data_IF_769071371001
#
_entry.id   IF_769071371001
#
_cell.length_a   1.000
_cell.length_b   1.000
_cell.length_c   1.000
_cell.angle_alpha   90.00
_cell.angle_beta   90.00
_cell.angle_gamma   90.00
#
_symmetry.space_group_name_H-M   'P 1'
#
loop_
_entity.id
_entity.type
_entity.pdbx_description
1 polymer ?
#
# COMPACT_ATOMS: atom_id res chain seq x y z
N UNK A 1 7.74 -41.74 35.42
CA UNK A 1 7.81 -40.16 34.99
C UNK A 1 8.88 -39.95 34.23
N UNK A 2 8.18 -39.19 32.93
CA UNK A 2 9.34 -39.09 32.06
C UNK A 2 8.97 -37.55 31.33
N UNK A 3 9.92 -36.37 32.46
CA UNK A 3 9.22 -35.21 30.95
C UNK A 3 10.23 -34.95 29.86
N UNK A 4 9.34 -35.10 28.91
CA UNK A 4 9.45 -34.30 27.90
C UNK A 4 9.90 -32.98 27.41
N UNK A 5 10.99 -32.32 27.89
CA UNK A 5 11.09 -30.99 27.72
C UNK A 5 10.88 -30.93 26.09
N UNK A 6 9.65 -30.10 26.11
CA UNK A 6 8.82 -29.32 24.71
C UNK A 6 10.32 -28.15 25.04
N UNK A 7 11.17 -27.85 23.74
CA UNK A 7 12.40 -27.08 23.63
C UNK A 7 11.71 -25.35 23.27
N UNK A 8 11.65 -24.74 24.72
CA UNK A 8 10.73 -23.50 24.72
C UNK A 8 11.82 -22.58 23.68
N UNK A 9 11.27 -22.46 22.33
CA UNK A 9 11.44 -21.34 21.68
C UNK A 9 11.27 -20.25 22.04
N UNK A 10 12.04 -19.55 23.15
CA UNK A 10 12.16 -18.33 23.81
C UNK A 10 13.12 -17.47 22.42
N UNK A 11 12.10 -17.10 21.40
CA UNK A 11 12.63 -15.79 20.50
C UNK A 11 11.91 -14.58 20.98
N UNK A 12 13.12 -13.86 21.98
CA UNK A 12 13.34 -12.44 22.32
C UNK A 12 12.87 -11.56 20.57
N UNK A 13 11.82 -10.98 20.53
CA UNK A 13 11.98 -10.34 19.24
C UNK A 13 12.99 -9.49 19.22
N UNK A 14 13.85 -9.56 18.34
CA UNK A 14 15.69 -9.05 18.32
C UNK A 14 15.54 -7.74 17.89
N UNK A 15 15.61 -6.97 19.29
CA UNK A 15 15.49 -5.44 19.29
C UNK A 15 16.80 -4.98 18.95
N UNK A 16 17.78 -6.06 18.17
CA UNK A 16 19.53 -5.78 17.57
C UNK A 16 19.50 -5.61 16.47
N UNK A 17 19.98 -4.58 15.97
CA UNK A 17 20.12 -3.72 14.51
C UNK A 17 21.46 -4.62 13.58
N UNK A 18 21.77 -5.79 14.40
CA UNK A 18 22.63 -6.80 13.68
C UNK A 18 22.10 -7.42 12.19
N UNK A 19 22.81 -7.19 11.36
CA UNK A 19 22.76 -7.95 9.81
C UNK A 19 23.08 -9.56 9.73
N UNK A 20 22.55 -10.12 10.36
CA UNK A 20 22.39 -12.04 10.64
C UNK A 20 22.53 -12.19 9.32
N UNK A 21 22.80 -13.52 9.18
CA UNK A 21 23.72 -14.37 8.20
C UNK A 21 21.73 -14.61 7.47
N UNK A 22 21.43 -15.02 8.15
CA UNK A 22 19.78 -15.17 7.52
C UNK A 22 19.09 -14.09 6.37
N UNK A 23 19.47 -12.98 7.17
CA UNK A 23 19.10 -11.67 6.35
C UNK A 23 19.96 -11.81 5.20
N UNK A 24 21.19 -12.05 5.58
CA UNK A 24 22.39 -11.86 4.08
C UNK A 24 21.73 -12.74 2.88
N UNK A 25 21.87 -14.22 3.22
CA UNK A 25 21.10 -15.38 2.44
C UNK A 25 20.11 -14.47 1.81
N UNK A 26 18.75 -14.33 2.73
CA UNK A 26 17.76 -14.11 2.17
C UNK A 26 17.44 -12.84 0.74
N UNK A 27 18.52 -12.12 1.52
CA UNK A 27 18.79 -10.59 0.57
C UNK A 27 19.68 -11.04 -1.06
N UNK A 28 20.43 -11.74 -0.61
CA UNK A 28 21.38 -12.69 -1.78
C UNK A 28 21.01 -13.35 -2.92
N UNK A 29 19.73 -14.28 -2.58
CA UNK A 29 18.78 -15.27 -2.95
C UNK A 29 17.77 -14.62 -4.03
N UNK A 30 17.58 -13.04 -3.53
CA UNK A 30 16.85 -12.27 -4.20
C UNK A 30 17.62 -11.20 -4.68
N UNK A 31 18.83 -10.98 -5.03
CA UNK A 31 19.50 -10.19 -5.57
C UNK A 31 18.95 -9.73 -7.40
N UNK A 32 18.89 -10.86 -8.00
CA UNK A 32 18.20 -11.15 -8.86
C UNK A 32 17.54 -11.02 -9.46
N UNK A 33 16.47 -10.25 -8.62
CA UNK A 33 14.88 -9.42 -8.81
C UNK A 33 15.54 -7.54 -9.21
N UNK A 34 16.32 -7.33 -8.22
CA UNK A 34 16.92 -5.97 -8.08
C UNK A 34 16.96 -5.10 -9.58
N UNK A 35 17.54 -5.70 -10.51
CA UNK A 35 17.36 -5.31 -11.92
C UNK A 35 16.43 -5.01 -12.83
N UNK A 36 15.37 -6.37 -12.39
CA UNK A 36 13.79 -6.13 -12.91
C UNK A 36 13.15 -5.59 -12.60
N UNK A 37 12.98 -5.33 -11.21
CA UNK A 37 11.94 -4.56 -10.44
C UNK A 37 12.64 -3.86 -9.15
N UNK A 38 13.58 -2.72 -9.10
CA UNK A 38 14.52 -1.98 -8.36
C UNK A 38 13.71 -1.55 -6.81
N UNK A 39 12.52 -1.20 -7.22
CA UNK A 39 11.55 -0.61 -5.97
C UNK A 39 10.65 -1.75 -5.37
N UNK A 40 10.29 -2.86 -6.06
CA UNK A 40 10.13 -4.14 -5.09
C UNK A 40 11.35 -4.60 -4.28
N UNK A 41 12.52 -4.36 -4.93
CA UNK A 41 13.65 -5.14 -4.11
C UNK A 41 13.69 -4.27 -3.13
N UNK A 42 13.77 -3.20 -3.30
CA UNK A 42 14.15 -2.14 -1.96
C UNK A 42 13.16 -2.00 -0.83
N UNK A 43 12.10 -1.88 -1.64
CA UNK A 43 10.75 -2.24 -0.68
C UNK A 43 10.51 -3.62 0.12
N UNK A 44 10.92 -4.78 -0.74
CA UNK A 44 10.75 -5.97 -0.01
C UNK A 44 11.77 -6.08 1.07
N UNK A 45 13.17 -5.82 1.27
CA UNK A 45 14.32 -5.95 2.29
C UNK A 45 14.45 -4.81 3.03
N UNK A 46 14.46 -3.42 3.00
CA UNK A 46 14.51 -2.42 3.30
C UNK A 46 13.55 -1.77 4.47
N UNK A 47 12.02 -2.11 3.93
CA UNK A 47 10.74 -2.11 4.62
C UNK A 47 10.14 -2.63 5.22
N UNK A 48 9.18 -2.69 6.35
CA UNK A 48 8.69 -3.79 7.22
C UNK A 48 7.31 -4.90 5.67
N UNK A 49 7.73 -5.67 5.44
CA UNK A 49 7.07 -6.47 4.32
C UNK A 49 5.61 -6.86 4.84
N UNK A 50 4.94 -6.66 5.98
CA UNK A 50 3.56 -6.49 6.30
C UNK A 50 3.09 -5.38 6.48
N UNK A 51 3.66 -4.55 6.00
CA UNK A 51 3.50 -3.15 6.01
C UNK A 51 3.21 -2.63 4.29
N UNK A 52 3.87 -3.34 3.44
CA UNK A 52 4.50 -3.17 2.18
C UNK A 52 3.14 -4.02 1.06
N UNK A 53 3.46 -5.41 1.75
CA UNK A 53 2.36 -6.27 0.98
C UNK A 53 1.29 -6.68 1.74
N UNK A 54 0.44 -6.25 2.36
CA UNK A 54 -1.00 -6.61 2.65
C UNK A 54 -2.14 -6.05 1.60
N UNK A 55 -1.78 -5.23 0.64
CA UNK A 55 -2.11 -4.95 -0.59
C UNK A 55 -1.52 -4.62 -1.37
N UNK A 56 -1.71 -4.74 -2.73
CA UNK A 56 -1.09 -4.77 -3.58
C UNK A 56 -0.71 -3.09 -4.27
N UNK A 57 -1.50 -2.26 -4.13
CA UNK A 57 -1.94 -1.02 -4.04
C UNK A 57 -0.70 -0.26 -3.40
N UNK A 58 -0.22 -0.69 -2.16
CA UNK A 58 0.84 -0.03 -1.54
C UNK A 58 1.85 -0.07 -2.47
N UNK A 59 2.48 -1.42 -2.97
CA UNK A 59 3.45 -1.02 -3.74
C UNK A 59 3.15 -0.03 -5.28
N UNK A 60 2.18 -0.55 -5.77
CA UNK A 60 1.93 0.03 -6.90
C UNK A 60 1.82 1.60 -6.59
N UNK A 61 1.27 2.07 -5.69
CA UNK A 61 1.71 3.43 -5.31
C UNK A 61 2.86 4.15 -5.05
N UNK A 62 3.83 3.39 -4.54
CA UNK A 62 5.17 3.51 -4.77
C UNK A 62 5.83 3.40 -6.28
N UNK A 63 5.85 2.86 -6.90
CA UNK A 63 6.15 2.91 -8.28
C UNK A 63 5.38 4.18 -8.72
N UNK A 64 4.30 4.67 -8.87
CA UNK A 64 3.36 5.80 -9.41
C UNK A 64 3.69 7.11 -8.61
N UNK A 65 4.40 6.79 -7.45
CA UNK A 65 5.02 7.96 -6.57
C UNK A 65 6.09 8.38 -7.64
N UNK A 66 6.78 7.65 -7.98
CA UNK A 66 8.31 7.94 -8.44
C UNK A 66 8.15 8.75 -9.50
N UNK A 67 7.27 7.98 -10.36
CA UNK A 67 6.49 8.73 -11.55
C UNK A 67 5.89 10.13 -11.60
N UNK A 68 5.16 10.37 -10.63
CA UNK A 68 4.31 11.32 -10.23
C UNK A 68 4.83 12.37 -10.09
N UNK A 69 6.25 11.99 -9.08
CA UNK A 69 7.15 13.30 -8.58
C UNK A 69 8.35 14.02 -9.74
N UNK A 70 8.61 13.30 -10.34
CA UNK A 70 9.51 13.22 -10.79
C UNK A 70 9.26 13.56 -12.87
N UNK A 71 8.54 12.39 -13.31
CA UNK A 71 8.31 12.72 -14.36
C UNK A 71 7.19 13.56 -14.93
N UNK A 72 5.54 13.85 -14.16
CA UNK A 72 4.39 14.78 -14.53
C UNK A 72 4.88 15.97 -14.30
N UNK A 73 5.76 16.94 -13.12
CA UNK A 73 6.44 18.16 -13.51
C UNK A 73 6.94 18.12 -14.86
N UNK A 74 7.44 17.72 -15.52
CA UNK A 74 7.98 17.59 -16.95
C UNK A 74 6.88 17.96 -18.24
N UNK A 75 5.33 17.03 -17.75
CA UNK A 75 4.55 17.06 -18.88
C UNK A 75 3.76 18.53 -18.40
N UNK A 76 3.25 18.53 -17.06
CA UNK A 76 2.85 19.47 -17.02
C UNK A 76 3.43 21.17 -17.17
N UNK A 77 4.51 21.71 -16.73
CA UNK A 77 5.42 22.38 -16.66
C UNK A 77 6.25 22.59 -17.69
N UNK A 78 6.28 23.91 -18.29
CA UNK A 78 7.04 24.39 -19.04
C UNK A 78 8.32 24.78 -18.94
N UNK A 79 8.15 25.53 -18.03
CA UNK A 79 10.10 26.16 -17.52
C UNK A 79 10.70 25.32 -16.68
N UNK A 80 11.90 24.97 -16.54
CA UNK A 80 12.83 24.45 -15.98
C UNK A 80 12.84 24.66 -14.32
N UNK A 81 12.94 25.87 -14.12
CA UNK A 81 12.58 25.88 -12.72
C UNK A 81 11.37 25.44 -11.89
N UNK A 82 10.45 25.81 -12.82
CA UNK A 82 9.23 25.43 -12.23
C UNK A 82 9.34 24.21 -11.79
N UNK A 83 10.16 23.02 -12.65
CA UNK A 83 9.79 21.85 -13.08
C UNK A 83 10.65 21.32 -11.10
N UNK A 84 11.68 21.94 -11.14
CA UNK A 84 12.53 21.61 -10.01
C UNK A 84 12.04 21.99 -8.74
N UNK A 85 11.63 23.17 -8.86
CA UNK A 85 10.44 24.03 -7.87
C UNK A 85 9.15 23.12 -7.16
N UNK A 86 8.66 22.33 -8.11
CA UNK A 86 7.92 21.46 -8.15
C UNK A 86 8.09 20.14 -7.92
N UNK A 87 9.46 19.60 -8.39
CA UNK A 87 9.80 18.38 -7.57
C UNK A 87 10.11 18.56 -5.88
N UNK A 88 10.48 20.03 -5.63
CA UNK A 88 11.06 20.07 -4.24
C UNK A 88 9.62 20.36 -3.40
N UNK A 89 8.51 20.99 -3.77
CA UNK A 89 7.41 21.03 -3.30
C UNK A 89 6.98 19.96 -2.97
N UNK A 90 6.72 18.54 -3.89
CA UNK A 90 6.11 17.16 -3.62
C UNK A 90 6.87 16.78 -2.68
N UNK A 91 8.24 16.96 -2.60
CA UNK A 91 9.01 16.12 -1.79
C UNK A 91 8.83 16.64 -0.68
N UNK A 92 9.31 17.51 0.03
CA UNK A 92 8.43 18.33 1.41
C UNK A 92 7.81 18.12 1.52
N UNK A 93 6.35 18.37 0.94
CA UNK A 93 4.90 17.71 1.32
C UNK A 93 4.76 16.13 1.97
N UNK A 94 5.55 15.83 1.33
CA UNK A 94 5.24 14.16 1.62
C UNK A 94 6.03 13.97 3.01
N UNK A 95 7.72 14.68 3.17
CA UNK A 95 7.96 14.18 4.71
C UNK A 95 6.67 15.80 5.93
N UNK A 96 6.34 16.35 5.37
CA UNK A 96 5.57 16.91 6.57
C UNK A 96 3.99 16.06 6.52
N UNK A 97 3.87 15.77 5.18
CA UNK A 97 2.12 14.60 5.75
C UNK A 97 3.02 13.28 6.44
N UNK A 98 3.80 13.08 5.89
CA UNK A 98 4.73 11.72 6.72
C UNK A 98 4.61 12.00 8.39
N UNK A 99 5.00 12.84 8.82
CA UNK A 99 5.45 13.63 10.15
C UNK A 99 4.19 13.06 11.39
N UNK A 100 2.81 14.04 11.12
CA UNK A 100 2.04 13.28 12.20
C UNK A 100 1.44 12.19 12.51
N UNK A 101 1.74 10.95 11.42
CA UNK A 101 1.19 9.81 11.16
C UNK A 101 2.50 8.89 11.93
N UNK A 102 3.21 9.36 12.18
CA UNK A 102 4.80 9.15 12.88
C UNK A 102 4.56 9.57 14.07
N UNK A 103 4.27 10.67 14.31
CA UNK A 103 3.47 11.13 15.71
C UNK A 103 3.00 10.59 16.63
N UNK A 104 2.15 9.93 16.34
CA UNK A 104 0.99 9.11 16.68
C UNK A 104 0.40 7.90 16.26
N UNK A 105 1.12 6.93 16.21
CA UNK A 105 1.09 5.57 15.60
C UNK A 105 -0.32 5.03 16.32
N UNK A 106 -1.14 4.54 15.76
CA UNK A 106 -2.87 3.34 15.96
C UNK A 106 -2.28 2.48 16.37
N UNK A 107 -2.76 1.72 17.50
CA UNK A 107 -2.76 0.51 17.84
C UNK A 107 -3.15 -0.43 16.53
N UNK A 108 -4.34 -0.62 16.15
CA UNK A 108 -5.15 -1.13 15.07
C UNK A 108 -5.76 -0.15 13.65
N UNK A 109 -5.18 -0.89 12.37
CA UNK A 109 -5.78 -0.23 11.36
C UNK A 109 -7.12 -0.61 11.18
N UNK A 110 -8.06 0.20 11.06
CA UNK A 110 -9.53 0.15 10.58
C UNK A 110 -9.53 -0.19 9.16
N UNK A 111 -10.82 -1.06 9.09
CA UNK A 111 -11.29 -1.45 7.60
C UNK A 111 -12.05 -0.05 6.74
N UNK A 112 -12.40 0.53 7.71
CA UNK A 112 -13.17 2.05 7.13
C UNK A 112 -12.20 2.39 6.69
N UNK A 113 -11.04 2.97 7.40
CA UNK A 113 -9.70 3.83 7.01
C UNK A 113 -9.28 3.52 5.47
N UNK A 114 -9.30 2.38 5.70
CA UNK A 114 -8.73 1.48 4.36
C UNK A 114 -9.79 1.61 3.05
N UNK A 115 -10.99 1.72 3.37
CA UNK A 115 -11.87 1.65 2.27
C UNK A 115 -11.77 3.15 1.31
N UNK A 116 -11.80 4.06 2.39
CA UNK A 116 -11.35 5.48 2.30
C UNK A 116 -10.35 5.85 1.68
N UNK A 117 -9.71 5.29 2.38
CA UNK A 117 -8.21 5.70 1.17
C UNK A 117 -7.47 5.09 0.14
N UNK A 118 -8.55 3.95 -0.26
CA UNK A 118 -8.44 3.16 -1.61
C UNK A 118 -9.29 4.13 -2.46
N UNK A 119 -10.45 4.81 -1.97
CA UNK A 119 -11.37 5.36 -2.84
C UNK A 119 -10.89 6.55 -2.78
N UNK A 120 -10.02 7.20 -1.91
CA UNK A 120 -9.01 8.55 -2.16
C UNK A 120 -8.15 8.65 -3.19
N UNK A 121 -7.29 7.36 -2.56
CA UNK A 121 -6.28 7.26 -4.71
C UNK A 121 -6.91 7.05 -5.31
N UNK A 122 -7.84 6.37 -5.51
CA UNK A 122 -8.26 5.71 -6.88
C UNK A 122 -9.05 7.21 -7.55
N UNK A 123 -10.05 8.02 -7.06
CA UNK A 123 -10.36 9.66 -7.57
C UNK A 123 -8.83 10.34 -7.67
N UNK A 124 -7.86 10.21 -6.78
CA UNK A 124 -6.73 11.11 -7.10
C UNK A 124 -6.06 10.66 -8.46
N UNK A 125 -5.74 9.45 -8.35
CA UNK A 125 -5.46 8.82 -9.49
C UNK A 125 -6.16 9.51 -10.88
N UNK A 126 -7.36 9.02 -10.98
CA UNK A 126 -8.55 9.77 -12.08
C UNK A 126 -8.08 11.12 -12.49
N UNK A 127 -8.20 12.11 -10.88
CA UNK A 127 -7.88 13.46 -11.36
C UNK A 127 -6.38 14.18 -11.95
N UNK A 128 -5.39 12.91 -11.77
CA UNK A 128 -4.28 12.93 -11.91
C UNK A 128 -4.00 12.98 -13.95
N UNK A 129 -5.13 12.07 -14.21
CA UNK A 129 -4.93 11.87 -15.64
C UNK A 129 -5.62 13.06 -16.33
N UNK A 130 -6.80 13.64 -15.30
CA UNK A 130 -7.94 14.32 -16.47
C UNK A 130 -6.75 15.55 -16.31
N UNK A 131 -5.83 16.19 -14.83
CA UNK A 131 -4.70 16.99 -15.21
C UNK A 131 -4.27 16.98 -16.42
N UNK A 132 -3.65 15.64 -16.84
CA UNK A 132 -2.65 15.47 -17.91
C UNK A 132 -3.18 15.72 -19.37
N UNK A 133 -4.62 15.52 -19.30
CA UNK A 133 -5.55 15.34 -20.75
C UNK A 133 -5.98 17.17 -20.80
N UNK A 134 -5.98 18.17 -19.82
CA UNK A 134 -6.72 19.35 -20.02
C UNK A 134 -5.54 20.40 -20.19
N UNK A 135 -4.29 19.83 -19.85
CA UNK A 135 -3.06 20.50 -19.39
C UNK A 135 -2.95 21.70 -20.39
N UNK A 136 -3.56 21.26 -21.89
CA UNK A 136 -3.04 22.68 -23.17
C UNK A 136 -4.09 23.43 -22.83
N UNK A 137 -5.24 22.96 -22.15
CA UNK A 137 -6.31 24.04 -22.59
C UNK A 137 -6.83 24.82 -21.57
N UNK A 138 -6.71 24.17 -20.17
CA UNK A 138 -7.31 25.04 -19.09
C UNK A 138 -6.15 24.56 -18.02
N UNK A 139 -4.96 24.97 -18.31
CA UNK A 139 -3.62 24.62 -17.46
C UNK A 139 -3.43 25.19 -16.03
N UNK A 140 -4.08 26.10 -15.57
CA UNK A 140 -4.47 26.55 -13.90
C UNK A 140 -4.96 25.62 -13.40
N UNK A 141 -5.87 24.84 -13.97
CA UNK A 141 -7.37 24.10 -13.31
C UNK A 141 -6.42 22.93 -13.38
N UNK A 142 -5.48 22.20 -14.69
CA UNK A 142 -4.75 21.16 -14.65
C UNK A 142 -3.28 21.26 -13.70
N UNK A 143 -3.06 22.47 -12.95
CA UNK A 143 -1.73 22.25 -12.23
C UNK A 143 -2.26 22.06 -10.99
N UNK A 144 -3.59 23.28 -10.75
CA UNK A 144 -4.36 22.99 -9.28
C UNK A 144 -4.47 21.62 -9.00
N UNK A 145 -5.35 20.32 -9.79
CA UNK A 145 -5.55 19.54 -9.67
C UNK A 145 -4.56 18.50 -9.60
N UNK A 146 -3.19 18.90 -10.50
CA UNK A 146 -2.11 17.58 -9.71
C UNK A 146 -1.93 17.68 -8.66
N UNK A 147 -1.62 18.83 -8.20
CA UNK A 147 -0.89 19.32 -6.75
C UNK A 147 -1.56 18.86 -5.45
N UNK A 148 -3.21 19.23 -5.59
CA UNK A 148 -4.33 18.71 -4.97
C UNK A 148 -4.39 16.93 -5.03
N UNK A 149 -4.55 16.85 -6.23
CA UNK A 149 -4.29 14.99 -6.21
C UNK A 149 -3.15 14.21 -5.78
N UNK A 150 -2.08 15.19 -5.96
CA UNK A 150 -0.58 14.67 -4.91
C UNK A 150 -1.11 14.64 -3.50
N UNK A 151 -1.04 15.67 -3.30
CA UNK A 151 -1.61 15.74 -1.95
C UNK A 151 -2.24 14.20 -1.39
N UNK A 152 -3.85 14.46 -1.92
CA UNK A 152 -4.64 13.09 -1.59
C UNK A 152 -4.08 11.84 -1.86
N UNK A 153 -3.50 11.76 -2.98
CA UNK A 153 -2.92 10.24 -3.26
C UNK A 153 -1.96 9.48 -1.84
N UNK A 154 -1.34 10.49 -1.43
CA UNK A 154 -0.03 10.64 -0.21
C UNK A 154 -0.24 10.44 1.01
N UNK A 155 -1.82 11.73 1.24
CA UNK A 155 -2.61 11.16 2.73
C UNK A 155 -3.65 9.57 2.73
N UNK A 156 -3.81 9.67 1.44
CA UNK A 156 -4.81 8.56 1.14
C UNK A 156 -4.32 7.28 1.31
N UNK A 157 -3.37 6.92 0.68
CA UNK A 157 -2.31 6.09 1.32
C UNK A 157 -1.97 6.01 2.68
N UNK A 158 -1.36 6.76 3.44
CA UNK A 158 -1.41 6.39 4.84
C UNK A 158 -2.72 6.61 5.52
N UNK A 159 -3.95 6.75 5.23
CA UNK A 159 -4.99 6.27 5.81
C UNK A 159 -5.29 4.79 5.36
N UNK A 160 -4.84 4.23 4.21
CA UNK A 160 -5.24 2.76 3.94
C UNK A 160 -3.86 2.02 4.47
N UNK A 161 -2.66 2.38 4.80
CA UNK A 161 -1.75 1.56 4.70
C UNK A 161 -1.32 1.55 6.48
N UNK A 162 -0.87 -0.20 6.63
CA UNK A 162 -0.47 0.02 8.42
C UNK A 162 0.97 0.81 8.43
N UNK A 163 1.59 1.19 7.72
CA UNK A 163 3.11 1.79 8.34
C UNK A 163 3.21 2.26 9.91
N UNK A 164 1.81 2.98 10.69
CA UNK A 164 2.02 3.52 11.77
C UNK A 164 1.13 2.72 12.61
N UNK A 165 0.87 1.63 12.26
CA UNK A 165 0.36 0.68 13.52
C UNK A 165 1.13 -0.73 14.01
N UNK A 166 0.20 -1.32 15.04
CA UNK A 166 1.50 -2.27 15.74
C UNK A 166 0.44 -3.40 15.77
N UNK A 167 -0.88 -3.24 14.85
CA UNK A 167 -1.29 -4.52 14.03
C UNK A 167 -2.07 -3.78 12.26
N UNK A 168 -1.93 -4.73 11.69
CA UNK A 168 -2.30 -4.47 10.64
C UNK A 168 -3.96 -5.38 10.38
N UNK A 169 -4.74 -5.11 9.34
CA UNK A 169 -5.61 -6.11 8.68
C UNK A 169 -5.50 -6.56 7.76
N UNK A 170 -5.87 -7.18 7.32
CA UNK A 170 -6.21 -8.31 5.75
C UNK A 170 -7.16 -8.96 5.75
N UNK A 171 -7.56 -9.44 4.43
CA UNK A 171 -8.42 -10.11 3.97
C UNK A 171 -7.60 -11.62 3.99
N UNK A 172 -8.38 -12.74 4.60
CA UNK A 172 -7.92 -14.21 4.48
C UNK A 172 -6.83 -14.30 3.16
N UNK A 173 -5.91 -15.19 3.59
CA UNK A 173 -4.79 -15.01 2.32
C UNK A 173 -5.60 -15.74 0.85
N UNK A 174 -6.79 -16.74 1.08
CA UNK A 174 -7.26 -16.77 -0.13
C UNK A 174 -8.38 -16.22 -0.40
N UNK A 175 -8.49 -15.09 0.19
CA UNK A 175 -9.71 -13.79 -0.29
C UNK A 175 -9.05 -13.03 -1.02
N UNK A 176 -7.60 -12.85 -0.82
CA UNK A 176 -7.21 -11.83 -1.42
C UNK A 176 -7.31 -11.82 -3.34
N UNK A 177 -6.91 -10.82 -3.84
CA UNK A 177 -7.52 -10.68 -5.20
C UNK A 177 -6.56 -11.53 -6.34
N UNK A 178 -5.52 -11.47 -6.17
CA UNK A 178 -4.79 -12.49 -7.04
C UNK A 178 -4.34 -13.62 -6.27
N UNK A 179 -4.70 -14.33 -5.15
CA UNK A 179 -4.37 -15.33 -5.06
C UNK A 179 -4.98 -16.50 -5.48
N UNK A 180 -5.95 -16.38 -6.93
CA UNK A 180 -6.54 -17.24 -7.45
C UNK A 180 -7.44 -16.18 -8.46
N UNK A 181 -7.80 -16.95 -9.95
CA UNK A 181 -8.55 -16.07 -10.47
C UNK A 181 -9.77 -15.99 -10.14
N UNK A 182 -10.37 -14.58 -10.48
CA UNK A 182 -11.80 -13.82 -9.61
C UNK A 182 -12.40 -13.03 -10.96
N UNK A 183 -13.00 -13.06 -10.62
CA UNK A 183 -14.42 -12.79 -11.96
C UNK A 183 -14.16 -11.72 -11.96
N UNK A 184 -14.16 -10.48 -10.44
CA UNK A 184 -14.01 -8.73 -10.09
C UNK A 184 -12.58 -8.41 -10.72
N UNK A 185 -11.62 -8.79 -10.70
CA UNK A 185 -10.48 -8.65 -11.19
C UNK A 185 -10.31 -8.96 -12.77
N UNK A 186 -11.42 -9.69 -13.30
CA UNK A 186 -11.19 -9.92 -15.05
C UNK A 186 -12.23 -8.70 -15.16
N UNK A 187 -13.54 -8.55 -14.89
CA UNK A 187 -14.12 -7.39 -14.76
C UNK A 187 -14.13 -5.52 -14.85
N UNK A 188 -13.52 -5.65 -13.57
CA UNK A 188 -12.86 -4.36 -13.78
C UNK A 188 -11.70 -4.00 -14.66
N UNK A 189 -10.93 -4.93 -15.19
CA UNK A 189 -9.87 -5.19 -16.22
C UNK A 189 -10.50 -5.04 -17.70
N UNK A 190 -11.76 -5.18 -17.86
CA UNK A 190 -11.93 -4.95 -19.10
C UNK A 190 -12.48 -3.45 -19.13
N UNK A 191 -13.34 -3.42 -17.70
CA UNK A 191 -13.65 -1.73 -17.99
C UNK A 191 -12.14 -1.01 -18.13
N UNK A 192 -11.43 -1.22 -17.31
CA UNK A 192 -9.62 -0.14 -18.04
C UNK A 192 -9.65 -0.45 -19.03
N UNK A 193 -9.73 -1.40 -19.60
CA UNK A 193 -8.71 -1.60 -21.21
C UNK A 193 -10.11 -0.68 -21.97
N UNK A 194 -10.89 -0.98 -21.92
CA UNK A 194 -12.39 -0.13 -22.73
C UNK A 194 -11.51 1.57 -22.59
N UNK A 195 -11.51 1.77 -21.37
CA UNK A 195 -10.46 3.21 -20.97
C UNK A 195 -9.58 3.20 -21.79
N UNK A 196 -8.37 2.39 -21.95
CA UNK A 196 -7.48 2.23 -22.58
C UNK A 196 -7.37 2.40 -23.90
N UNK A 197 -8.17 1.78 -24.69
CA UNK A 197 -8.36 1.97 -26.23
C UNK A 197 -9.06 3.58 -26.49
N UNK A 198 -9.40 4.72 -25.47
CA UNK A 198 -10.27 5.54 -25.84
C UNK A 198 -8.54 6.75 -25.38
N UNK A 199 -7.75 6.18 -24.43
CA UNK A 199 -6.43 6.69 -24.45
C UNK A 199 -5.36 6.55 -26.17
N UNK A 200 -6.00 5.98 -26.88
CA UNK A 200 -5.11 5.92 -27.47
C UNK A 200 -4.85 6.88 -28.49
N UNK A 201 -4.07 7.49 -29.22
CA UNK A 201 -3.07 8.56 -29.35
C UNK A 201 -3.41 10.15 -28.96
N UNK A 202 -3.46 9.97 -27.79
CA UNK A 202 -3.63 11.27 -26.81
C UNK A 202 -1.87 11.07 -26.66
N UNK A 203 -1.65 12.43 -26.45
CA UNK A 203 -0.48 12.89 -26.06
C UNK A 203 0.09 12.16 -24.90
N UNK A 204 0.81 12.22 -24.34
CA UNK A 204 1.30 11.77 -22.81
C UNK A 204 1.06 10.28 -22.55
N UNK A 205 0.87 9.51 -23.64
CA UNK A 205 -0.04 7.94 -23.31
C UNK A 205 0.99 7.26 -22.04
N UNK A 206 2.66 7.57 -22.14
CA UNK A 206 2.98 6.99 -21.02
C UNK A 206 2.54 7.25 -20.01
N UNK A 207 2.40 8.43 -19.68
CA UNK A 207 1.96 9.00 -18.31
C UNK A 207 0.18 8.34 -18.33
N UNK A 208 -0.57 8.48 -18.98
CA UNK A 208 -1.75 8.37 -18.84
C UNK A 208 -2.37 6.72 -18.46
N UNK A 209 -1.38 6.13 -19.21
CA UNK A 209 -1.46 4.07 -18.99
C UNK A 209 -0.73 3.70 -17.58
N UNK A 210 0.44 4.92 -17.34
CA UNK A 210 0.76 4.47 -15.83
C UNK A 210 -0.06 4.57 -15.37
N UNK A 211 -1.01 5.71 -14.45
CA UNK A 211 -2.07 6.13 -14.18
C UNK A 211 -3.32 5.11 -14.25
N UNK A 212 -3.52 4.92 -15.43
CA UNK A 212 -4.91 3.63 -15.80
C UNK A 212 -4.21 2.72 -15.03
N UNK A 213 -2.74 1.98 -15.48
CA UNK A 213 -2.67 0.63 -14.42
C UNK A 213 -2.65 0.62 -12.91
N UNK A 214 -2.23 2.14 -12.94
CA UNK A 214 -2.26 2.28 -11.27
C UNK A 214 -3.69 1.96 -10.58
N UNK A 215 -4.92 2.88 -11.30
CA UNK A 215 -6.05 2.66 -10.86
C UNK A 215 -6.76 1.70 -11.41
N UNK A 216 -6.39 0.40 -11.76
CA UNK A 216 -6.57 -0.70 -11.62
C UNK A 216 -6.69 -1.47 -10.64
N UNK A 217 -5.44 -1.37 -10.15
CA UNK A 217 -4.98 -1.96 -8.88
C UNK A 217 -5.90 -1.18 -7.70
N UNK A 218 -5.95 -0.32 -7.21
CA UNK A 218 -6.41 0.10 -6.18
C UNK A 218 -8.29 0.38 -6.56
N UNK A 219 -8.44 -0.19 -7.24
CA UNK A 219 -10.03 -0.73 -7.88
C UNK A 219 -10.06 -1.79 -7.37
N UNK A 220 -9.62 -2.79 -7.39
CA UNK A 220 -9.83 -4.81 -7.20
C UNK A 220 -9.27 -4.47 -5.97
N UNK A 221 -8.01 -3.51 -5.57
CA UNK A 221 -7.98 -3.61 -3.81
C UNK A 221 -9.04 -3.23 -3.18
N UNK A 222 -9.65 -1.87 -3.69
CA UNK A 222 -11.21 -1.37 -3.12
C UNK A 222 -12.16 -2.46 -3.12
N UNK A 223 -12.28 -2.86 -4.00
CA UNK A 223 -13.32 -3.83 -4.30
C UNK A 223 -13.21 -5.01 -3.23
N UNK A 224 -11.91 -5.47 -3.38
CA UNK A 224 -11.79 -6.88 -2.25
C UNK A 224 -12.00 -5.93 -0.86
N UNK A 225 -11.45 -5.23 -0.54
CA UNK A 225 -11.86 -4.41 1.12
C UNK A 225 -13.47 -4.18 1.51
N UNK A 226 -14.75 -3.72 0.18
CA UNK A 226 -15.47 -3.73 -0.06
C UNK A 226 -16.46 -5.22 0.53
N UNK A 227 -15.89 -6.44 0.19
CA UNK A 227 -16.77 -7.52 -0.42
C UNK A 227 -16.27 -8.56 0.12
N UNK A 228 -14.97 -8.28 0.80
CA UNK A 228 -14.23 -9.39 2.09
C UNK A 228 -15.04 -9.37 3.56
N UNK A 229 -15.66 -10.60 3.78
CA UNK A 229 -16.54 -10.36 5.19
C UNK A 229 -15.50 -11.02 6.27
N UNK A 230 -14.77 -11.02 6.22
CA UNK A 230 -13.89 -11.63 7.20
C UNK A 230 -12.29 -11.36 7.07
N UNK A 231 -11.87 -10.29 8.01
CA UNK A 231 -10.20 -10.12 8.28
C UNK A 231 -9.91 -10.66 9.57
N UNK A 232 -8.37 -10.87 9.18
CA UNK A 232 -7.47 -10.97 10.08
C UNK A 232 -7.10 -9.86 10.71
N UNK A 233 -6.59 -9.76 11.86
CA UNK A 233 -5.68 -8.85 12.64
C UNK A 233 -4.24 -9.11 12.92
N UNK A 234 -3.18 -9.04 12.03
CA UNK A 234 -2.22 -9.50 12.01
C UNK A 234 -0.80 -8.68 13.18
N UNK A 235 -0.10 -9.25 13.34
CA UNK A 235 1.08 -8.78 14.14
C UNK A 235 1.85 -8.36 12.87
N UNK A 236 2.68 -7.35 12.97
CA UNK A 236 3.82 -6.54 12.01
C UNK A 236 4.88 -7.72 11.60
N UNK A 237 5.68 -7.95 10.93
CA UNK A 237 6.71 -8.94 10.68
C UNK A 237 7.52 -7.87 9.23
N UNK A 238 9.04 -7.95 9.72
CA UNK A 238 10.15 -7.25 8.76
C UNK A 238 10.11 -8.11 7.69
N UNK A 239 10.41 -9.45 7.28
CA UNK A 239 10.76 -10.23 6.05
C UNK A 239 9.41 -11.37 6.12
N UNK A 240 9.37 -11.82 5.01
CA UNK A 240 8.21 -12.51 4.19
C UNK A 240 8.51 -14.33 5.40
N UNK A 241 9.98 -14.35 5.28
CA UNK A 241 9.95 -15.56 5.93
C UNK A 241 9.91 -16.06 7.83
N UNK A 242 9.36 -14.57 8.55
CA UNK A 242 9.29 -14.43 9.62
C UNK A 242 7.61 -14.91 10.27
N UNK A 243 7.07 -15.23 8.62
CA UNK A 243 5.53 -15.52 9.02
C UNK A 243 5.31 -16.62 9.62
N UNK A 244 4.47 -17.01 10.57
CA UNK A 244 4.12 -18.20 10.73
C UNK A 244 2.88 -18.70 11.12
N UNK A 245 1.81 -19.25 10.06
CA UNK A 245 0.35 -19.46 10.03
C UNK A 245 -0.45 -19.40 11.33
N UNK A 246 0.24 -19.97 12.31
CA UNK A 246 -0.27 -20.56 13.69
C UNK A 246 -0.45 -19.48 14.79
N UNK A 247 0.55 -18.31 14.49
CA UNK A 247 0.36 -17.36 15.38
C UNK A 247 0.02 -15.65 15.02
N UNK A 248 -0.73 -16.02 13.80
CA UNK A 248 -1.32 -14.37 12.94
C UNK A 248 -2.26 -14.20 13.14
N UNK A 249 -3.43 -15.44 13.43
CA UNK A 249 -5.00 -15.27 13.59
C UNK A 249 -5.24 -14.38 14.85
N UNK A 250 -5.54 -13.33 15.28
CA UNK A 250 -5.57 -12.79 16.58
C UNK A 250 -7.48 -13.12 16.65
N UNK A 251 -7.80 -12.40 15.14
CA UNK A 251 -9.96 -12.29 15.45
C UNK A 251 -10.26 -12.38 14.20
N UNK A 252 -11.24 -13.27 13.46
CA UNK A 252 -11.73 -13.01 12.30
C UNK A 252 -13.09 -12.59 12.72
N UNK A 253 -13.18 -10.80 12.15
CA UNK A 253 -14.09 -9.93 11.88
C UNK A 253 -15.24 -10.22 10.73
N UNK A 254 -15.51 -11.68 11.17
CA UNK A 254 -17.01 -11.81 10.62
C UNK A 254 -18.77 -10.91 10.82
N UNK A 255 -19.49 -10.34 9.89
CA UNK A 255 -20.37 -10.05 10.24
C UNK A 255 -21.44 -10.47 11.89
N UNK A 256 -20.97 -9.71 13.25
CA UNK A 256 -21.75 -10.49 14.29
C UNK A 256 -21.57 -11.80 14.45
N UNK A 257 -20.11 -12.24 14.58
CA UNK A 257 -19.75 -13.17 15.84
C UNK A 257 -18.20 -13.18 16.42
N UNK A 258 -18.72 -12.49 17.23
CA UNK A 258 -17.28 -12.65 18.19
C UNK A 258 -16.95 -13.71 19.67
N UNK A 259 -16.26 -14.70 18.89
CA UNK A 259 -15.23 -15.92 19.84
C UNK A 259 -14.70 -15.37 20.18
N UNK A 260 -15.04 -15.32 21.97
CA UNK A 260 -13.52 -15.05 22.65
C UNK A 260 -13.14 -16.34 23.11
N UNK A 261 -11.46 -16.21 22.70
CA UNK A 261 -10.40 -16.85 23.50
C UNK A 261 -9.88 -16.27 24.43
N UNK A 262 -10.29 -16.80 25.84
CA UNK A 262 -9.39 -15.96 26.87
C UNK A 262 -7.96 -15.75 27.23
N UNK A 263 -7.57 -14.86 27.19
CA UNK A 263 -6.16 -14.69 27.79
C UNK A 263 -6.58 -14.42 29.42
N UNK A 264 -6.11 -15.27 29.76
CA UNK A 264 -6.03 -15.61 31.41
C UNK A 264 -4.83 -14.15 31.92
N UNK A 265 -5.06 -12.88 32.22
CA UNK A 265 -4.71 -12.02 32.85
C UNK A 265 -5.49 -10.64 33.04
N UNK A 266 -5.38 -10.38 34.17
CA UNK A 266 -6.43 -9.41 34.88
C UNK A 266 -6.07 -8.06 33.93
N UNK A 267 -6.60 -7.32 32.90
CA UNK A 267 -7.06 -5.70 32.51
C UNK A 267 -7.80 -5.70 31.92
N UNK A 268 -8.90 -4.96 31.79
CA UNK A 268 -10.05 -4.56 31.26
C UNK A 268 -10.08 -4.00 30.10
N UNK A 269 -10.10 -4.39 28.67
CA UNK A 269 -10.10 -4.50 27.22
C UNK A 269 -11.47 -3.64 27.11
N UNK A 270 -11.50 -1.96 26.76
CA UNK A 270 -12.39 -1.19 26.69
C UNK A 270 -12.75 -1.56 24.83
N UNK A 271 -13.69 -1.47 24.53
CA UNK A 271 -14.68 -1.48 22.76
C UNK A 271 -14.90 -0.06 22.74
N UNK A 272 -14.26 0.65 21.51
CA UNK A 272 -14.33 1.65 20.50
C UNK A 272 -14.69 1.22 19.30
#
# INVERSE_FOLDING_TARGET
MTQNATPKVDRPSPKSVCFDRRKATYLLNESWKFPLNPLYFILKHFCSYTCMFPFFSNIVYWHLLIFAVFRLPFVLYSTTNARYVMIFVHFSLFFMILMPFWANPKMTQKIRDIQWGFVGMLLSCWSLMIAVLIKDVYWEVSHAMYHLSMLMLTNCLFLSASYFTMYYVQPHPEELPYAKPRDYVVFIGILHLVVAVHLIGKPNLLELFSLLIASFFFSVDLFSVWTTKTYMICRHYHYEWQSTPEKELLYNVGKAEIVFFGWKGKGKVIVV
#
